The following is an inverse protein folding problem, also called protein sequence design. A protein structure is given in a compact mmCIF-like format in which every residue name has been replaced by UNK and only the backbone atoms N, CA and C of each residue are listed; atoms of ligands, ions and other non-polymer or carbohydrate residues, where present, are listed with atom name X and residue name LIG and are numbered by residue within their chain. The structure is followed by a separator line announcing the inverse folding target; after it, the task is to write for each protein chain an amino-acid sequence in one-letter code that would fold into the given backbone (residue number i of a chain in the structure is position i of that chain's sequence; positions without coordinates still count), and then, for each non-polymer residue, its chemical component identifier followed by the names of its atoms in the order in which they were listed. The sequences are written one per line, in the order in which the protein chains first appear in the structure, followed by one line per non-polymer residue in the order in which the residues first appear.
data_IF_759461621439
#
_entry.id   IF_759461621439
#
_cell.length_a   1.000
_cell.length_b   1.000
_cell.length_c   1.000
_cell.angle_alpha   90.00
_cell.angle_beta   90.00
_cell.angle_gamma   90.00
#
_symmetry.space_group_name_H-M   'P 1'
#
loop_
_entity.id
_entity.type
_entity.pdbx_description
1 polymer ?
#
# COMPACT_ATOMS: atom_id res chain seq x y z
N UNK A 1 1.40 -18.66 17.41
CA UNK A 1 0.91 -17.56 17.96
C UNK A 1 0.24 -17.19 16.83
N UNK A 2 -1.07 -16.76 17.48
CA UNK A 2 -2.25 -15.96 16.52
C UNK A 2 -2.27 -14.53 16.65
N UNK A 3 -1.81 -13.25 15.65
CA UNK A 3 -2.37 -12.02 15.67
C UNK A 3 -3.19 -11.54 14.92
N UNK A 4 -3.71 -10.61 15.06
CA UNK A 4 -4.97 -9.70 14.85
C UNK A 4 -4.35 -8.64 13.88
N UNK A 5 -4.85 -8.55 12.94
CA UNK A 5 -4.27 -7.84 11.50
C UNK A 5 -5.37 -6.94 10.81
N UNK A 6 -5.50 -5.49 11.16
CA UNK A 6 -6.36 -4.80 10.19
C UNK A 6 -5.47 -4.48 9.20
N UNK A 7 -6.13 -4.35 7.95
CA UNK A 7 -5.86 -3.81 6.81
C UNK A 7 -6.56 -2.18 6.39
N UNK A 8 -6.18 -1.04 5.98
CA UNK A 8 -6.66 0.05 5.71
C UNK A 8 -6.72 0.60 4.39
N UNK A 9 -7.23 0.40 3.43
CA UNK A 9 -7.20 1.10 2.01
C UNK A 9 -7.88 2.06 1.94
N UNK A 10 -7.54 3.49 1.53
CA UNK A 10 -8.20 4.77 0.94
C UNK A 10 -7.79 4.63 -0.25
N UNK A 11 -8.80 4.55 -1.20
CA UNK A 11 -8.87 4.66 -2.50
C UNK A 11 -9.69 6.16 -2.66
N UNK A 12 -9.56 6.59 -4.37
CA UNK A 12 -10.50 7.82 -4.61
C UNK A 12 -11.92 7.79 -4.59
N UNK A 13 -12.29 6.79 -4.40
CA UNK A 13 -13.35 6.42 -4.59
C UNK A 13 -14.24 5.22 -3.36
N UNK A 14 -13.14 5.09 -2.63
CA UNK A 14 -14.14 3.98 -1.57
C UNK A 14 -12.73 4.14 -0.56
N UNK A 15 -13.44 3.80 0.47
CA UNK A 15 -12.82 3.45 1.93
C UNK A 15 -12.96 2.26 2.35
N UNK A 16 -11.76 1.21 2.13
CA UNK A 16 -11.79 -0.37 2.72
C UNK A 16 -10.77 -0.54 4.17
N UNK A 17 -11.61 -1.55 4.75
CA UNK A 17 -10.92 -1.99 5.74
C UNK A 17 -11.06 -3.89 5.71
N UNK A 18 -10.37 -4.23 6.20
CA UNK A 18 -10.56 -5.66 6.29
C UNK A 18 -9.70 -5.98 7.45
N UNK A 19 -10.19 -7.23 8.43
CA UNK A 19 -9.83 -8.13 9.28
C UNK A 19 -8.81 -9.44 9.18
N UNK A 20 -8.02 -9.47 9.31
CA UNK A 20 -6.82 -11.00 9.14
C UNK A 20 -6.61 -11.73 10.53
N UNK A 21 -6.57 -12.72 10.73
CA UNK A 21 -6.21 -13.53 11.72
C UNK A 21 -4.75 -14.31 10.59
N UNK A 22 -3.69 -13.91 11.20
CA UNK A 22 -2.25 -14.54 11.40
C UNK A 22 -1.72 -15.43 11.79
N UNK A 23 -1.91 -16.38 11.33
CA UNK A 23 -1.02 -17.78 12.25
C UNK A 23 -0.02 -18.33 11.65
N UNK A 24 1.25 -17.75 12.54
CA UNK A 24 2.53 -18.27 12.72
C UNK A 24 2.75 -19.49 13.18
N UNK A 25 2.24 -21.10 12.49
CA UNK A 25 2.55 -21.96 13.41
C UNK A 25 4.43 -21.94 13.22
N UNK A 26 4.97 -21.83 12.14
CA UNK A 26 6.37 -22.44 11.96
C UNK A 26 6.78 -21.32 12.46
N UNK A 27 8.21 -21.12 13.16
CA UNK A 27 9.26 -19.98 12.87
C UNK A 27 10.00 -20.05 11.54
N UNK A 28 9.71 -18.46 11.09
CA UNK A 28 10.62 -18.72 9.48
C UNK A 28 9.34 -19.29 8.29
N UNK A 29 8.39 -19.50 8.43
CA UNK A 29 7.27 -20.13 7.83
C UNK A 29 6.37 -18.67 6.98
N UNK A 30 5.92 -18.92 6.06
CA UNK A 30 4.70 -17.79 5.49
C UNK A 30 3.58 -18.00 6.57
N UNK A 31 3.16 -16.85 7.23
CA UNK A 31 1.66 -16.90 7.92
C UNK A 31 0.62 -17.21 7.25
N UNK A 32 -0.42 -18.18 7.93
CA UNK A 32 -1.72 -18.14 7.04
C UNK A 32 -1.88 -17.25 7.75
N UNK A 33 -3.05 -16.46 6.28
CA UNK A 33 -3.77 -15.46 6.31
C UNK A 33 -5.19 -15.83 6.10
N UNK A 34 -6.34 -15.60 7.41
CA UNK A 34 -7.27 -15.91 7.09
C UNK A 34 -8.24 -14.59 7.73
N UNK A 35 -9.24 -13.87 6.11
CA UNK A 35 -9.89 -12.87 6.17
C UNK A 35 -11.23 -13.15 7.07
N UNK A 36 -11.50 -12.04 8.39
CA UNK A 36 -12.38 -12.69 9.35
C UNK A 36 -13.58 -11.38 8.73
N UNK A 37 -13.59 -10.34 8.34
CA UNK A 37 -14.15 -9.57 7.57
C UNK A 37 -13.56 -8.37 7.22
N UNK A 38 -14.49 -8.25 6.21
CA UNK A 38 -14.54 -7.14 5.42
C UNK A 38 -15.72 -5.44 5.18
N UNK A 39 -15.08 -4.42 5.27
CA UNK A 39 -15.70 -3.32 5.00
C UNK A 39 -15.77 -2.41 3.90
N UNK A 40 -16.34 -1.91 3.05
CA UNK A 40 -16.36 -0.99 1.86
C UNK A 40 -17.38 0.17 2.40
N UNK A 41 -16.86 1.67 2.00
CA UNK A 41 -17.81 2.29 2.35
C UNK A 41 -17.16 3.55 1.18
N UNK A 42 -18.18 4.07 0.47
CA UNK A 42 -18.31 5.01 -0.64
C UNK A 42 -16.96 5.99 -0.29
N UNK A 43 -16.23 6.90 -1.16
CA UNK A 43 -15.70 8.04 -0.97
C UNK A 43 -17.20 9.29 -0.72
N UNK A 44 -17.32 10.21 -0.56
CA UNK A 44 -18.55 11.64 -0.59
C UNK A 44 -18.03 12.71 -0.27
N UNK A 45 -18.58 13.78 -0.43
CA UNK A 45 -18.08 14.99 0.09
C UNK A 45 -17.83 14.96 2.23
N UNK A 46 -18.58 14.08 2.59
CA UNK A 46 -18.12 13.86 3.94
C UNK A 46 -17.36 12.69 4.46
N UNK A 47 -15.87 12.70 3.66
CA UNK A 47 -15.28 11.22 3.61
C UNK A 47 -15.05 11.89 5.46
N UNK A 48 -14.75 12.36 5.84
CA UNK A 48 -14.34 12.21 7.47
C UNK A 48 -15.41 11.54 8.38
N UNK A 49 -16.68 12.32 8.12
CA UNK A 49 -17.83 11.55 8.39
C UNK A 49 -17.76 9.44 8.23
N UNK A 50 -17.64 9.39 7.23
CA UNK A 50 -17.31 8.29 6.91
C UNK A 50 -16.45 7.25 7.34
N UNK A 51 -15.22 8.21 7.56
CA UNK A 51 -14.36 7.95 8.20
C UNK A 51 -14.57 7.54 9.35
N UNK A 52 -14.78 8.13 10.30
CA UNK A 52 -15.64 7.87 11.54
C UNK A 52 -16.34 6.53 11.63
N UNK A 53 -17.45 6.50 10.63
CA UNK A 53 -18.51 5.52 10.74
C UNK A 53 -17.23 4.28 10.16
N UNK A 54 -16.32 4.03 9.53
CA UNK A 54 -15.49 2.93 9.15
C UNK A 54 -14.57 2.13 10.06
N UNK A 55 -14.14 2.95 10.81
CA UNK A 55 -13.59 3.18 12.23
C UNK A 55 -14.30 2.23 13.29
N UNK A 56 -15.48 2.73 13.43
CA UNK A 56 -16.43 2.38 14.39
C UNK A 56 -17.02 0.69 14.06
N UNK A 57 -17.52 1.01 12.70
CA UNK A 57 -17.60 -0.33 12.28
C UNK A 57 -16.57 -1.65 12.46
N UNK A 58 -15.34 -1.21 12.14
CA UNK A 58 -14.18 -2.37 11.91
C UNK A 58 -13.59 -2.59 13.69
N UNK A 59 -14.38 -1.48 14.64
CA UNK A 59 -13.97 -1.79 15.63
C UNK A 59 -15.04 -2.51 16.89
N UNK A 60 -16.10 -2.54 16.33
CA UNK A 60 -17.37 -3.89 16.56
C UNK A 60 -17.06 -5.14 16.25
N UNK A 61 -16.21 -5.22 14.90
CA UNK A 61 -16.01 -6.41 14.32
C UNK A 61 -14.90 -7.05 14.23
N UNK A 62 -13.68 -6.04 15.06
CA UNK A 62 -12.58 -7.15 15.41
C UNK A 62 -12.41 -6.62 16.86
N UNK A 63 -11.98 -7.69 17.21
CA UNK A 63 -11.74 -7.47 18.92
C UNK A 63 -10.14 -6.89 18.86
N UNK A 64 -9.68 -5.83 18.70
CA UNK A 64 -9.05 -4.85 18.77
C UNK A 64 -7.66 -5.71 18.05
N UNK A 65 -7.21 -4.99 16.92
CA UNK A 65 -6.05 -5.33 16.34
C UNK A 65 -4.90 -5.00 16.91
N UNK A 66 -3.52 -5.94 16.69
CA UNK A 66 -2.20 -5.77 17.57
C UNK A 66 -1.97 -5.39 16.39
N UNK A 67 -1.94 -5.10 15.02
CA UNK A 67 -0.98 -4.50 13.98
C UNK A 67 -2.39 -3.99 12.92
N UNK A 68 -2.35 -2.85 12.28
CA UNK A 68 -2.57 -1.55 11.47
C UNK A 68 -1.99 -1.38 10.46
N UNK A 69 -2.24 -1.93 9.27
CA UNK A 69 -1.74 -1.86 7.87
C UNK A 69 -2.32 -0.67 6.81
N UNK A 70 -2.10 0.14 6.49
CA UNK A 70 -2.15 1.20 5.76
C UNK A 70 -1.77 1.22 4.42
N UNK A 71 -2.41 1.40 3.57
CA UNK A 71 -1.76 1.38 2.06
C UNK A 71 -2.11 3.05 1.82
N UNK A 72 -0.59 3.13 1.43
CA UNK A 72 -0.07 4.94 1.13
C UNK A 72 -0.70 4.84 -0.40
N UNK A 73 -0.53 5.60 -1.31
CA UNK A 73 -0.03 5.58 -3.06
C UNK A 73 1.46 5.90 -2.90
N UNK A 74 1.72 7.52 -2.26
CA UNK A 74 2.85 7.64 -2.66
C UNK A 74 4.14 7.92 -1.98
N UNK A 75 4.97 6.46 -1.72
CA UNK A 75 6.10 6.70 -0.22
C UNK A 75 6.90 7.29 -0.60
N UNK A 76 7.37 7.94 -1.84
CA UNK A 76 8.12 8.97 -2.39
C UNK A 76 9.88 7.78 -2.65
N UNK A 77 10.75 8.39 -1.44
CA UNK A 77 12.09 7.41 -1.30
C UNK A 77 11.88 6.84 -0.50
N UNK A 78 10.70 6.28 0.20
CA UNK A 78 10.29 5.49 1.06
C UNK A 78 9.84 4.18 0.88
N UNK A 79 11.18 3.42 0.92
CA UNK A 79 10.83 2.01 0.28
C UNK A 79 10.52 0.51 1.30
N UNK A 80 9.74 -0.20 0.93
CA UNK A 80 9.44 -1.43 1.69
C UNK A 80 8.32 -0.46 3.35
N UNK A 81 7.42 -1.58 3.36
CA UNK A 81 6.93 -1.70 4.31
C UNK A 81 7.58 -0.98 5.67
N UNK A 82 7.53 -0.14 6.54
CA UNK A 82 7.35 -0.05 7.90
C UNK A 82 6.77 0.74 8.75
N UNK A 83 7.11 1.04 9.72
CA UNK A 83 6.43 0.99 10.96
C UNK A 83 6.08 2.32 10.95
N UNK A 84 4.80 2.87 11.04
CA UNK A 84 4.13 4.57 10.83
C UNK A 84 4.26 5.31 12.06
N UNK A 85 5.90 5.89 12.33
CA UNK A 85 5.54 6.99 13.38
C UNK A 85 5.33 8.46 12.72
N UNK A 86 6.00 9.07 13.60
CA UNK A 86 5.89 10.76 13.74
C UNK A 86 6.88 11.02 12.15
N UNK A 87 8.10 10.51 12.18
CA UNK A 87 8.79 10.65 11.01
C UNK A 87 8.51 10.64 9.75
N UNK A 88 7.94 9.45 9.93
CA UNK A 88 7.43 8.81 8.24
C UNK A 88 6.44 9.57 8.20
N UNK A 89 5.42 10.14 8.91
CA UNK A 89 4.18 10.55 8.89
C UNK A 89 4.24 12.39 8.32
N UNK A 90 5.33 12.67 9.08
CA UNK A 90 5.89 14.03 8.28
C UNK A 90 6.81 13.57 6.71
N UNK A 91 7.29 12.36 6.38
CA UNK A 91 7.87 12.52 5.11
C UNK A 91 6.20 12.39 4.32
N UNK A 92 5.84 11.21 4.63
CA UNK A 92 4.23 11.85 3.61
C UNK A 92 3.79 12.78 3.60
N UNK A 93 3.22 13.85 4.85
CA UNK A 93 3.20 14.89 4.27
C UNK A 93 3.35 15.83 2.96
N UNK A 94 4.65 15.58 3.28
CA UNK A 94 5.50 16.27 1.80
C UNK A 94 5.32 15.94 0.68
N UNK A 95 4.72 14.57 0.62
CA UNK A 95 4.55 14.18 -0.85
C UNK A 95 2.82 14.48 -1.46
N UNK A 96 2.63 15.10 -0.58
CA UNK A 96 0.79 15.53 -0.63
C UNK A 96 0.69 15.94 -1.87
N UNK A 97 1.64 16.73 -2.23
CA UNK A 97 1.83 17.55 -3.85
C UNK A 97 1.61 16.91 -5.06
N UNK A 98 2.38 15.51 -4.69
CA UNK A 98 2.46 14.75 -5.78
C UNK A 98 1.19 13.28 -5.91
N UNK A 99 0.12 13.37 -5.04
CA UNK A 99 -0.29 12.56 -5.63
C UNK A 99 -2.15 13.35 -4.11
N UNK A 100 -2.37 14.03 -4.60
CA UNK A 100 -3.64 15.25 -4.25
C UNK A 100 -4.59 14.74 -3.95
N UNK A 101 -4.93 14.10 -4.58
CA UNK A 101 -6.21 13.61 -4.61
C UNK A 101 -6.45 11.96 -3.67
N UNK A 102 -5.31 11.53 -3.33
CA UNK A 102 -5.39 9.98 -2.47
C UNK A 102 -4.31 10.53 -1.12
N UNK A 103 -3.29 11.19 -1.09
CA UNK A 103 -3.01 11.28 0.22
C UNK A 103 -3.32 12.13 1.01
N UNK A 104 -4.20 13.06 0.45
CA UNK A 104 -4.24 13.56 2.33
C UNK A 104 -5.44 12.83 3.14
N UNK A 105 -6.38 12.26 2.18
CA UNK A 105 -7.54 11.56 3.07
C UNK A 105 -6.79 10.39 3.55
N UNK A 106 -5.82 9.62 2.96
CA UNK A 106 -5.22 8.59 3.59
C UNK A 106 -4.40 8.66 4.83
N UNK A 107 -3.44 9.57 4.89
CA UNK A 107 -3.00 10.37 5.85
C UNK A 107 -3.83 10.60 7.09
N UNK A 108 -5.12 10.94 6.59
CA UNK A 108 -6.26 11.68 7.74
C UNK A 108 -6.78 10.45 8.47
N UNK A 109 -6.62 8.91 7.76
CA UNK A 109 -7.20 7.69 7.96
C UNK A 109 -6.24 7.30 8.85
N UNK A 110 -5.39 7.09 8.32
CA UNK A 110 -3.59 6.36 9.25
C UNK A 110 -3.95 7.49 10.61
N UNK A 111 -3.75 8.62 10.91
CA UNK A 111 -4.08 9.43 11.72
C UNK A 111 -5.02 9.10 12.98
N UNK A 112 -6.09 8.99 12.74
CA UNK A 112 -7.73 8.58 13.34
C UNK A 112 -7.56 7.44 13.70
N UNK A 113 -7.12 6.56 12.94
CA UNK A 113 -6.83 4.66 13.31
C UNK A 113 -5.43 4.63 14.39
N UNK A 114 -4.89 5.44 14.07
CA UNK A 114 -3.40 5.76 15.42
C UNK A 114 -3.98 5.70 16.70
N UNK A 115 -5.01 7.07 16.37
CA UNK A 115 -5.36 7.39 18.27
C UNK A 115 -6.72 6.77 18.31
N UNK A 116 -7.09 5.77 17.26
CA UNK A 116 -8.20 4.64 17.91
C UNK A 116 -8.42 3.58 18.38
N UNK A 117 -6.62 2.70 17.55
CA UNK A 117 -6.14 1.77 18.24
C UNK A 117 -4.27 2.04 18.98
N UNK A 118 -4.26 2.71 20.09
CA UNK A 118 -2.92 3.14 20.77
C UNK A 118 -1.93 2.23 21.17
N UNK A 119 -2.70 0.99 21.29
CA UNK A 119 -1.60 -0.47 21.25
C UNK A 119 -1.68 -0.88 20.00
N UNK A 120 -2.03 -0.51 19.24
CA UNK A 120 -1.97 -1.47 17.87
C UNK A 120 -0.59 -1.12 17.06
N UNK A 121 0.62 -1.79 16.78
CA UNK A 121 1.62 -1.21 15.84
C UNK A 121 1.21 -0.93 14.71
N UNK A 122 1.18 0.53 14.18
CA UNK A 122 0.80 0.77 12.74
C UNK A 122 2.28 0.78 11.78
N UNK A 123 1.48 0.33 10.80
CA UNK A 123 2.51 0.04 9.72
C UNK A 123 2.01 0.71 8.53
N UNK A 124 2.58 0.68 7.31
CA UNK A 124 2.20 1.58 5.89
C UNK A 124 3.06 0.42 4.98
N UNK A 125 2.18 0.83 3.83
CA UNK A 125 2.43 -0.05 2.48
C UNK A 125 2.51 0.58 1.39
N UNK A 126 3.28 0.83 0.37
CA UNK A 126 3.13 1.82 -0.73
C UNK A 126 3.14 0.98 -2.29
N UNK A 127 1.95 1.86 -2.74
CA UNK A 127 1.63 1.63 -4.36
C UNK A 127 3.19 1.78 -5.25
N UNK A 128 4.18 2.53 -4.81
CA UNK A 128 5.12 2.81 -5.93
C UNK A 128 6.69 1.69 -4.99
N UNK A 129 6.25 1.13 -4.25
CA UNK A 129 7.35 -0.02 -3.38
C UNK A 129 7.88 -0.90 -4.73
N UNK A 130 7.28 -1.98 -5.21
CA UNK A 130 7.22 -2.67 -6.09
C UNK A 130 7.85 -1.97 -7.41
N UNK A 131 8.11 -0.79 -7.56
CA UNK A 131 8.84 0.27 -8.33
C UNK A 131 10.25 0.82 -8.37
N UNK A 132 10.81 0.41 -7.05
CA UNK A 132 11.60 0.80 -6.14
C UNK A 132 12.92 0.13 -7.16
N UNK A 133 12.70 -1.02 -7.87
CA UNK A 133 13.91 -1.98 -8.13
C UNK A 133 14.17 -0.99 -10.13
N UNK A 134 13.57 -0.05 -9.88
CA UNK A 134 13.69 0.56 -11.64
C UNK A 134 15.09 1.32 -11.73
N UNK A 135 15.57 0.80 -12.92
CA UNK A 135 16.90 0.85 -13.28
C UNK A 135 16.45 3.02 -13.55
N UNK A 136 18.09 3.65 -13.29
CA UNK A 136 18.23 4.75 -13.12
C UNK A 136 17.55 5.79 -14.88
N UNK A 137 17.88 4.83 -15.13
CA UNK A 137 17.43 4.85 -17.36
C UNK A 137 15.62 5.37 -17.47
N UNK A 138 15.41 4.16 -16.50
CA UNK A 138 13.70 4.18 -16.58
C UNK A 138 13.18 4.98 -15.70
N UNK A 139 13.31 5.07 -14.75
CA UNK A 139 13.61 6.49 -13.92
C UNK A 139 13.46 8.08 -14.26
N UNK A 140 14.25 7.58 -15.27
CA UNK A 140 15.12 9.45 -15.31
C UNK A 140 14.04 9.77 -16.90
N UNK A 141 13.03 11.20 -16.69
CA UNK A 141 12.47 11.56 -17.76
C UNK A 141 13.39 12.52 -18.59
N UNK A 142 12.84 12.59 -19.99
CA UNK A 142 13.01 13.42 -21.17
C UNK A 142 12.96 14.50 -20.30
N UNK A 143 13.38 15.32 -19.58
CA UNK A 143 13.44 16.94 -18.94
C UNK A 143 14.66 17.35 -18.96
N UNK A 144 14.85 18.78 -18.80
CA UNK A 144 16.38 19.71 -18.53
C UNK A 144 16.93 18.96 -17.48
N UNK A 145 18.05 18.79 -17.31
CA UNK A 145 19.00 18.32 -16.45
C UNK A 145 18.95 19.38 -15.14
N UNK A 146 18.54 20.39 -14.84
CA UNK A 146 18.27 20.92 -13.79
C UNK A 146 16.96 20.91 -13.03
N UNK A 147 16.32 20.20 -13.88
CA UNK A 147 14.98 20.03 -13.16
C UNK A 147 15.06 18.04 -12.50
N UNK A 148 16.01 17.65 -13.48
CA UNK A 148 16.58 15.96 -12.85
C UNK A 148 17.14 16.41 -11.84
N UNK A 149 17.70 17.07 -11.62
CA UNK A 149 18.75 17.42 -10.17
C UNK A 149 17.56 17.98 -8.99
N UNK A 150 16.34 18.20 -9.02
CA UNK A 150 15.28 18.27 -8.11
C UNK A 150 14.45 17.34 -8.10
N UNK A 151 15.18 16.00 -8.49
CA UNK A 151 14.29 14.89 -8.16
C UNK A 151 12.91 14.31 -8.76
N UNK A 152 12.88 15.46 -9.68
CA UNK A 152 11.90 15.25 -10.63
C UNK A 152 12.14 13.59 -11.85
N UNK A 153 11.18 12.96 -10.99
CA UNK A 153 11.56 11.53 -11.92
C UNK A 153 10.25 10.77 -11.84
N UNK A 154 10.55 9.46 -12.82
CA UNK A 154 9.07 8.92 -13.10
C UNK A 154 9.10 7.78 -11.60
N UNK A 155 7.68 7.93 -11.56
CA UNK A 155 7.07 6.72 -10.35
C UNK A 155 5.83 5.78 -10.54
N UNK A 156 6.54 4.77 -10.35
CA UNK A 156 5.04 3.10 -10.81
C UNK A 156 4.21 3.61 -10.06
N UNK A 157 3.20 3.10 -9.95
CA UNK A 157 1.91 2.89 -8.94
C UNK A 157 1.67 1.27 -9.41
N UNK A 158 -0.16 0.97 -8.28
CA UNK A 158 -0.58 -0.18 -8.08
C UNK A 158 0.69 -1.22 -8.14
N UNK A 159 1.54 -0.59 -6.79
CA UNK A 159 3.02 -1.84 -7.11
C UNK A 159 2.49 -2.86 -6.07
N UNK A 160 1.68 -2.88 -5.11
CA UNK A 160 1.01 -3.40 -4.10
C UNK A 160 0.08 -4.70 -5.18
N UNK A 161 -0.31 -4.22 -6.11
CA UNK A 161 -1.62 -4.76 -6.63
C UNK A 161 -0.11 -6.16 -7.82
N UNK A 162 0.82 -5.57 -8.13
CA UNK A 162 1.38 -6.16 -8.95
C UNK A 162 2.61 -7.57 -8.11
N UNK A 163 2.69 -6.57 -7.31
CA UNK A 163 3.73 -7.53 -6.02
C UNK A 163 2.33 -8.91 -5.65
N UNK A 164 1.06 -8.90 -5.55
CA UNK A 164 0.13 -9.58 -5.62
C UNK A 164 0.07 -10.52 -6.71
N UNK A 165 -0.32 -10.10 -7.55
CA UNK A 165 0.09 -10.89 -8.97
C UNK A 165 0.73 -11.69 -9.49
N UNK A 166 1.87 -11.27 -8.95
CA UNK A 166 3.60 -12.02 -9.34
C UNK A 166 3.32 -12.87 -7.98
N UNK A 167 3.26 -13.09 -6.69
CA UNK A 167 2.88 -13.79 -5.79
C UNK A 167 2.29 -14.74 -5.79
N UNK A 168 0.64 -14.57 -6.63
CA UNK A 168 -0.31 -15.61 -6.67
C UNK A 168 0.24 -16.68 -8.05
N UNK A 169 1.12 -15.71 -9.19
CA UNK A 169 1.43 -16.71 -10.60
C UNK A 169 2.32 -17.25 -9.55
N UNK A 170 3.01 -17.06 -8.79
CA UNK A 170 4.83 -17.69 -8.51
C UNK A 170 4.03 -18.93 -7.34
N UNK A 171 2.96 -18.97 -6.97
CA UNK A 171 2.32 -20.71 -5.91
C UNK A 171 2.28 -21.26 -7.22
N UNK A 172 1.30 -21.18 -8.69
CA UNK A 172 1.48 -22.03 -9.54
C UNK A 172 2.68 -22.59 -10.36
N UNK A 173 3.27 -21.24 -10.62
CA UNK A 173 4.19 -21.55 -11.75
C UNK A 173 5.67 -20.56 -10.63
N UNK A 174 6.31 -21.41 -10.36
CA UNK A 174 7.51 -20.49 -9.73
C UNK A 174 8.32 -20.23 -10.66
N UNK A 175 8.74 -20.70 -12.11
CA UNK A 175 9.00 -20.44 -13.13
C UNK A 175 9.03 -19.11 -13.76
N UNK A 176 8.10 -18.40 -13.13
CA UNK A 176 7.30 -16.96 -13.39
C UNK A 176 8.69 -15.84 -12.63
N UNK A 177 9.16 -16.39 -11.33
CA UNK A 177 10.47 -15.27 -11.01
C UNK A 177 11.52 -15.31 -11.48
N UNK A 178 11.80 -16.10 -12.75
CA UNK A 178 13.47 -15.86 -13.37
C UNK A 178 12.72 -15.58 -15.18
N UNK A 179 11.71 -15.43 -15.22
CA UNK A 179 10.90 -14.71 -16.35
C UNK A 179 10.89 -13.25 -16.72
N UNK A 180 10.15 -13.25 -18.27
CA UNK A 180 10.25 -11.73 -18.20
C UNK A 180 8.12 -11.97 -18.54
N UNK A 181 7.82 -10.69 -18.01
CA UNK A 181 6.36 -11.02 -17.93
C UNK A 181 6.02 -9.54 -18.06
N UNK A 182 4.45 -9.10 -18.40
CA UNK A 182 4.17 -8.18 -18.81
C UNK A 182 2.75 -8.00 -17.45
N UNK A 183 2.47 -7.34 -16.85
CA UNK A 183 1.27 -7.20 -15.69
C UNK A 183 0.84 -5.98 -16.36
N UNK A 184 -0.66 -6.25 -15.84
CA UNK A 184 -1.85 -5.21 -16.61
C UNK A 184 -2.43 -5.08 -15.36
N UNK A 185 -3.00 -3.99 -14.29
CA UNK A 185 -3.77 -3.38 -13.74
C UNK A 185 -4.61 -2.90 -14.50
N UNK A 186 -5.42 -3.19 -14.32
CA UNK A 186 -7.32 -2.49 -15.39
C UNK A 186 -8.23 -2.06 -14.28
N UNK A 187 -8.30 -0.86 -14.17
CA UNK A 187 -9.47 -0.49 -13.15
C UNK A 187 -9.61 1.04 -13.54
N UNK A 188 -10.19 1.09 -12.40
CA UNK A 188 -10.78 2.79 -12.51
C UNK A 188 -9.59 3.70 -13.01
N UNK A 189 -8.37 2.85 -12.24
CA UNK A 189 -6.94 3.66 -12.68
C UNK A 189 -6.38 2.78 -13.57
N UNK A 190 -5.26 2.74 -14.67
CA UNK A 190 -4.70 1.64 -15.50
C UNK A 190 -3.10 1.68 -15.57
N UNK A 191 -2.67 0.75 -15.36
CA UNK A 191 -0.89 0.49 -14.94
C UNK A 191 -0.84 -0.62 -15.55
N UNK A 192 0.69 -0.57 -16.48
CA UNK A 192 0.98 -1.48 -17.06
C UNK A 192 2.99 -1.74 -16.90
N UNK A 193 3.36 -2.97 -16.38
CA UNK A 193 4.43 -2.68 -15.60
C UNK A 193 4.58 -4.41 -16.22
N UNK A 194 6.55 -3.63 -16.69
CA UNK A 194 7.02 -5.08 -17.60
C UNK A 194 7.89 -5.59 -16.25
N UNK A 195 7.89 -6.56 -15.73
CA UNK A 195 8.48 -7.54 -14.93
C UNK A 195 9.96 -8.67 -15.55
N UNK A 196 11.21 -8.75 -14.47
CA UNK A 196 12.10 -9.35 -15.01
C UNK A 196 12.67 -10.27 -13.91
N UNK A 197 12.58 -11.40 -13.24
CA UNK A 197 13.47 -11.85 -12.35
C UNK A 197 12.41 -11.60 -11.42
N UNK A 198 11.05 -11.13 -11.23
CA UNK A 198 10.47 -11.20 -10.28
C UNK A 198 10.67 -9.78 -9.56
N UNK A 199 11.43 -8.43 -10.72
CA UNK A 199 11.40 -7.14 -10.65
C UNK A 199 10.81 -6.17 -11.26
N UNK A 200 10.13 -5.25 -10.95
CA UNK A 200 9.58 -4.26 -11.85
C UNK A 200 11.05 -3.70 -12.71
N UNK A 201 10.99 -3.47 -14.15
CA UNK A 201 11.77 -2.68 -15.53
C UNK A 201 11.22 -1.98 -15.59
N UNK A 202 10.20 -2.02 -16.04
CA UNK A 202 9.45 -0.58 -16.63
C UNK A 202 8.16 -0.10 -15.85
N UNK A 203 7.36 0.75 -15.90
CA UNK A 203 6.16 0.83 -15.73
C UNK A 203 5.45 2.35 -16.31
#
# INVERSE_FOLDING_TARGET
TTRRLLALNVGSSTLKGASYLLNAEVPGAQPRVVERSRVEISVGPDAQERLATLLETLSETAAGPEVVVHRIVHGGDLHESRELDEAVLAKLDALVPFAPLHQPLALAFARAARLRWLQARQGVAFDTDFHASLAPWSRRLPIPEAWDALGIRRYGFHGLAFASALRIVASHDAGILQSRAVFAHLGGGCSVCAVEDGRSRDT
#
